data_IF_215102392059
#
_entry.id   IF_215102392059
#
_cell.length_a   1.000
_cell.length_b   1.000
_cell.length_c   1.000
_cell.angle_alpha   90.00
_cell.angle_beta   90.00
_cell.angle_gamma   90.00
#
_symmetry.space_group_name_H-M   'P 1'
#
loop_
_entity.id
_entity.type
_entity.pdbx_description
1 polymer ?
#
# COMPACT_ATOMS: atom_id res chain seq x y z
N UNK A 1 -18.03 8.23 9.17
CA UNK A 1 -17.07 8.04 9.29
C UNK A 1 -17.31 6.46 9.35
N UNK A 2 -17.07 5.74 8.21
CA UNK A 2 -16.98 4.26 7.96
C UNK A 2 -15.59 4.28 8.45
N UNK A 3 -14.92 3.61 9.62
CA UNK A 3 -13.94 3.01 10.18
C UNK A 3 -13.46 1.75 9.74
N UNK A 4 -13.64 1.11 8.89
CA UNK A 4 -13.66 -0.61 8.77
C UNK A 4 -12.26 -0.62 9.08
N UNK A 5 -11.95 -1.21 10.52
CA UNK A 5 -11.37 -1.71 11.24
C UNK A 5 -11.10 -3.35 10.55
N UNK A 6 -9.95 -3.62 9.96
CA UNK A 6 -9.50 -5.05 9.56
C UNK A 6 -8.48 -5.18 10.69
N UNK A 7 -8.66 -6.47 11.48
CA UNK A 7 -8.05 -6.62 12.30
C UNK A 7 -7.05 -7.77 11.95
N UNK A 8 -6.86 -8.36 10.59
CA UNK A 8 -6.15 -8.92 9.83
C UNK A 8 -5.39 -8.21 8.78
N UNK A 9 -4.70 -8.87 8.67
CA UNK A 9 -4.08 -8.35 7.11
C UNK A 9 -4.78 -8.56 5.83
N UNK A 10 -4.61 -7.52 5.07
CA UNK A 10 -5.42 -7.07 3.77
C UNK A 10 -4.50 -8.03 3.22
N UNK A 11 -5.00 -8.60 1.91
CA UNK A 11 -4.29 -8.88 0.68
C UNK A 11 -5.46 -8.83 -0.42
N UNK A 12 -4.73 -7.96 -1.30
CA UNK A 12 -5.40 -8.19 -2.56
C UNK A 12 -4.16 -8.78 -3.78
N UNK A 13 -4.98 -10.02 -4.49
CA UNK A 13 -3.63 -10.75 -5.34
C UNK A 13 -4.47 -10.91 -6.44
N UNK A 14 -4.29 -10.57 -7.59
CA UNK A 14 -4.91 -10.95 -8.74
C UNK A 14 -6.22 -10.18 -9.05
N UNK A 15 -6.50 -9.09 -8.53
CA UNK A 15 -7.43 -8.43 -8.36
C UNK A 15 -7.61 -7.72 -9.65
N UNK A 16 -9.14 -6.85 -9.56
CA UNK A 16 -9.83 -5.69 -9.83
C UNK A 16 -9.08 -4.78 -9.66
N UNK A 17 -9.83 -3.30 -9.83
CA UNK A 17 -9.20 -2.03 -9.22
C UNK A 17 -9.60 -1.74 -8.00
N UNK A 18 -8.80 -1.67 -6.88
CA UNK A 18 -9.47 -1.49 -5.59
C UNK A 18 -8.81 -0.08 -5.03
N UNK A 19 -9.72 0.89 -4.70
CA UNK A 19 -9.52 1.54 -3.25
C UNK A 19 -9.32 1.31 -1.89
N UNK A 20 -8.01 1.41 -1.16
CA UNK A 20 -8.55 1.17 0.07
C UNK A 20 -8.14 2.33 0.85
N UNK A 21 -8.84 2.83 1.28
CA UNK A 21 -8.82 4.89 2.33
C UNK A 21 -9.56 4.79 3.61
N UNK A 22 -8.89 5.62 4.58
CA UNK A 22 -8.85 5.45 5.73
C UNK A 22 -9.55 4.36 6.25
N UNK A 23 -8.79 3.66 6.27
CA UNK A 23 -8.98 2.41 7.37
C UNK A 23 -7.89 2.39 8.17
N UNK A 24 -8.42 1.43 9.38
CA UNK A 24 -7.51 0.82 10.50
C UNK A 24 -7.31 -0.56 9.66
N UNK A 25 -5.75 -0.89 9.95
CA UNK A 25 -5.28 -2.02 9.41
C UNK A 25 -4.46 -2.75 10.31
N UNK A 26 -4.87 -3.54 11.40
CA UNK A 26 -3.76 -3.64 12.74
C UNK A 26 -2.96 -5.13 11.95
N UNK A 27 -2.48 -5.48 10.69
CA UNK A 27 -1.75 -6.02 10.06
C UNK A 27 -1.34 -5.21 8.77
N UNK A 28 -0.19 -6.36 8.01
CA UNK A 28 -0.38 -5.72 6.52
C UNK A 28 -1.00 -5.59 5.82
N UNK A 29 -0.78 -4.88 4.74
CA UNK A 29 -1.16 -4.53 3.15
C UNK A 29 -0.31 -4.83 2.51
N UNK A 30 -1.01 -5.86 1.51
CA UNK A 30 -0.35 -6.32 0.73
C UNK A 30 -1.28 -6.16 -0.99
N UNK A 31 -0.09 -5.68 -2.06
CA UNK A 31 -1.11 -5.89 -3.53
C UNK A 31 -0.01 -6.41 -4.16
N UNK A 32 -0.43 -7.05 -4.45
CA UNK A 32 0.58 -8.68 -5.43
C UNK A 32 -0.21 -8.73 -6.70
N UNK A 33 0.26 -8.94 -7.86
CA UNK A 33 -0.07 -9.21 -9.23
C UNK A 33 -0.99 -8.48 -10.10
N UNK A 34 -1.48 -7.33 -9.79
CA UNK A 34 -2.60 -6.45 -10.25
C UNK A 34 -2.64 -6.09 -11.34
N UNK A 35 -3.55 -6.04 -12.24
CA UNK A 35 -3.24 -5.63 -14.07
C UNK A 35 -4.36 -4.35 -13.83
N UNK A 36 -4.53 -3.74 -12.67
CA UNK A 36 -5.33 -2.36 -12.21
C UNK A 36 -5.15 -2.03 -11.91
N UNK A 37 -5.51 -0.50 -11.64
CA UNK A 37 -5.35 0.43 -10.95
C UNK A 37 -5.62 0.40 -9.50
N UNK A 38 -4.71 0.66 -8.49
CA UNK A 38 -4.87 0.58 -6.96
C UNK A 38 -4.60 1.75 -6.22
N UNK A 39 -5.24 1.91 -5.33
CA UNK A 39 -5.14 3.19 -4.33
C UNK A 39 -4.94 3.05 -2.70
N UNK A 40 -4.03 2.91 -2.32
CA UNK A 40 -3.60 2.96 -0.76
C UNK A 40 -3.82 4.30 -0.33
N UNK A 41 -5.07 5.12 0.42
CA UNK A 41 -4.37 6.49 0.72
C UNK A 41 -5.81 6.63 2.32
N UNK A 42 -4.53 7.62 3.25
CA UNK A 42 -5.18 8.41 4.29
C UNK A 42 -5.61 6.86 4.97
N UNK A 43 -4.44 5.31 4.73
CA UNK A 43 -4.24 4.44 6.01
C UNK A 43 -3.60 4.44 7.16
N UNK A 44 -3.88 3.64 8.37
CA UNK A 44 -3.20 3.34 9.72
C UNK A 44 -3.29 1.93 9.41
N UNK A 45 -1.82 1.79 9.32
CA UNK A 45 -1.36 0.05 8.75
C UNK A 45 0.00 -0.14 9.81
N UNK A 46 -0.88 -1.14 10.93
CA UNK A 46 0.49 -1.55 12.02
C UNK A 46 1.39 -2.45 11.72
N UNK A 47 1.52 -3.00 10.46
CA UNK A 47 2.03 -3.60 9.59
C UNK A 47 2.36 -3.05 8.31
N UNK A 48 2.87 -4.02 7.37
CA UNK A 48 3.55 -3.67 6.46
C UNK A 48 3.27 -3.31 5.13
N UNK A 49 3.52 -2.06 4.69
CA UNK A 49 2.67 -1.94 3.02
C UNK A 49 3.91 -2.50 1.68
N UNK A 50 2.99 -3.54 1.26
CA UNK A 50 4.13 -4.16 0.47
C UNK A 50 2.99 -4.61 -0.94
N UNK A 51 3.19 -3.65 -2.28
CA UNK A 51 3.20 -3.82 -3.58
C UNK A 51 4.09 -4.49 -4.21
N UNK A 52 4.21 -5.80 -4.85
CA UNK A 52 4.44 -6.63 -5.77
C UNK A 52 3.78 -6.52 -6.84
N UNK A 53 4.58 -6.67 -8.23
CA UNK A 53 4.45 -7.02 -9.27
C UNK A 53 3.11 -6.56 -10.17
N UNK A 54 2.45 -5.50 -9.90
CA UNK A 54 1.62 -4.89 -10.52
C UNK A 54 1.75 -3.93 -11.48
N UNK A 55 0.81 -4.29 -12.66
CA UNK A 55 0.81 -3.45 -13.76
C UNK A 55 -0.07 -2.76 -14.08
N UNK A 56 -1.26 -2.30 -13.73
CA UNK A 56 -2.00 -1.58 -13.45
C UNK A 56 -1.77 -0.04 -12.81
N UNK A 57 -0.62 0.22 -12.41
CA UNK A 57 -0.13 1.20 -11.66
C UNK A 57 -0.73 1.19 -10.02
N UNK A 58 -0.02 1.61 -9.41
CA UNK A 58 -0.35 1.27 -7.97
C UNK A 58 -0.27 3.08 -7.19
N UNK A 59 -1.58 3.92 -6.45
CA UNK A 59 -1.17 4.91 -5.90
C UNK A 59 -0.99 4.85 -4.58
N UNK A 60 -0.31 5.30 -3.58
CA UNK A 60 0.36 5.03 -1.86
C UNK A 60 0.39 6.52 -1.73
N UNK A 61 -0.41 7.02 -0.45
CA UNK A 61 -0.84 8.47 -0.32
C UNK A 61 -0.88 8.59 0.99
N UNK A 62 -0.58 9.54 1.68
CA UNK A 62 -0.72 9.91 2.87
C UNK A 62 -1.32 8.65 4.17
N UNK A 63 -0.39 7.34 4.17
CA UNK A 63 -0.72 6.66 4.69
C UNK A 63 0.71 6.81 5.96
N UNK A 64 -0.07 5.83 7.03
CA UNK A 64 1.19 6.01 8.44
C UNK A 64 1.12 4.63 8.32
N UNK A 65 2.47 4.23 8.43
CA UNK A 65 2.75 2.81 8.55
C UNK A 65 4.09 2.55 9.37
N UNK A 66 3.37 1.48 10.13
CA UNK A 66 4.32 1.38 11.85
C UNK A 66 5.58 0.19 10.90
N UNK A 67 5.47 -0.43 10.01
CA UNK A 67 6.40 -1.35 9.46
C UNK A 67 7.32 -0.97 7.93
N UNK A 68 7.46 -1.39 7.25
CA UNK A 68 8.11 -1.37 6.28
C UNK A 68 7.53 -0.72 4.95
N UNK A 69 7.56 0.27 4.19
CA UNK A 69 6.81 0.16 2.83
C UNK A 69 7.88 -0.16 1.63
N UNK A 70 7.29 -1.57 1.20
CA UNK A 70 8.37 -2.38 0.03
C UNK A 70 7.62 -2.34 -1.20
N UNK A 71 8.37 -1.87 -2.11
CA UNK A 71 7.83 -1.59 -4.11
C UNK A 71 8.29 -2.68 -4.56
N UNK A 72 8.10 -3.51 -5.24
CA UNK A 72 9.57 -4.49 -6.23
C UNK A 72 8.35 -5.09 -7.31
N UNK A 73 9.21 -4.96 -8.13
CA UNK A 73 8.55 -5.26 -9.47
C UNK A 73 7.17 -4.41 -10.34
N UNK A 74 7.26 -3.11 -9.97
CA UNK A 74 5.66 -2.89 -10.17
C UNK A 74 6.14 -1.86 -11.71
N UNK A 75 5.42 -2.18 -12.52
CA UNK A 75 5.11 -1.14 -13.85
C UNK A 75 3.77 -0.98 -14.42
N UNK A 76 3.89 0.77 -14.75
CA UNK A 76 4.61 1.66 -13.85
C UNK A 76 5.17 1.30 -12.32
N UNK A 77 6.11 1.98 -11.67
CA UNK A 77 6.56 2.04 -10.51
C UNK A 77 5.93 2.60 -9.67
N UNK A 78 5.27 2.44 -8.42
CA UNK A 78 4.27 3.06 -7.57
C UNK A 78 4.81 4.66 -7.61
N UNK A 79 3.54 5.25 -7.44
CA UNK A 79 3.39 6.73 -7.29
C UNK A 79 2.91 7.12 -5.91
N UNK A 80 3.11 8.14 -5.34
CA UNK A 80 2.87 9.10 -3.71
C UNK A 80 3.69 9.74 -3.41
N UNK A 81 3.09 10.08 -2.29
CA UNK A 81 3.53 10.87 -1.13
C UNK A 81 3.08 11.54 0.01
N UNK A 82 3.64 11.97 1.06
CA UNK A 82 3.03 11.97 2.00
C UNK A 82 3.06 10.89 3.43
N UNK A 83 3.55 10.12 2.59
CA UNK A 83 3.32 8.52 3.97
C UNK A 83 4.59 8.64 5.12
N UNK A 84 3.93 8.31 6.07
CA UNK A 84 4.79 8.36 7.29
C UNK A 84 5.10 7.50 7.92
N UNK A 85 5.98 6.44 7.50
CA UNK A 85 6.77 4.85 7.34
C UNK A 85 7.39 5.05 8.63
N UNK A 86 7.46 4.48 9.71
CA UNK A 86 8.46 4.00 11.00
C UNK A 86 9.02 3.28 10.69
N UNK A 87 9.18 2.27 9.74
CA UNK A 87 10.39 1.17 9.29
C UNK A 87 11.13 2.07 7.86
N UNK A 88 11.45 0.80 7.15
CA UNK A 88 12.15 1.74 6.06
C UNK A 88 11.43 1.38 4.81
N UNK A 89 11.41 2.68 4.08
CA UNK A 89 11.39 2.86 2.32
C UNK A 89 12.56 1.77 1.12
N UNK A 90 11.39 0.88 0.56
CA UNK A 90 12.71 -0.25 -0.16
C UNK A 90 12.31 -0.41 -1.37
N UNK A 91 13.18 -0.54 -2.46
CA UNK A 91 13.03 -0.54 -3.54
C UNK A 91 12.69 0.59 -4.48
N UNK A 92 11.65 0.55 -5.38
CA UNK A 92 11.07 1.35 -6.03
C UNK A 92 9.84 2.49 -5.36
N UNK A 93 9.61 2.43 -3.52
CA UNK A 93 9.52 3.22 -3.25
C UNK A 93 10.15 4.04 -1.79
N UNK A 94 11.45 3.61 -2.25
CA UNK A 94 12.87 4.10 -1.70
C UNK A 94 13.33 5.43 -1.75
N UNK A 95 12.54 6.34 -2.89
CA UNK A 95 12.60 7.33 -3.60
C UNK A 95 12.07 8.67 -3.36
N UNK A 96 10.82 8.47 -2.37
CA UNK A 96 9.94 9.39 -2.34
C UNK A 96 9.60 10.31 -0.83
N UNK A 97 10.79 10.78 -0.53
CA UNK A 97 10.81 11.90 0.28
C UNK A 97 10.02 13.45 -0.19
#
# INVERSE_FOLDING_TARGET
>A
MSTSSVGQAVQLVQGGSASITGSTIGGSLLFDENDRKLTAGNNTIEGDLQVFQNTGGVAINRNRIDGNLQCKENQPAPTGGGNIVQGNEEDQCSGSD
#
